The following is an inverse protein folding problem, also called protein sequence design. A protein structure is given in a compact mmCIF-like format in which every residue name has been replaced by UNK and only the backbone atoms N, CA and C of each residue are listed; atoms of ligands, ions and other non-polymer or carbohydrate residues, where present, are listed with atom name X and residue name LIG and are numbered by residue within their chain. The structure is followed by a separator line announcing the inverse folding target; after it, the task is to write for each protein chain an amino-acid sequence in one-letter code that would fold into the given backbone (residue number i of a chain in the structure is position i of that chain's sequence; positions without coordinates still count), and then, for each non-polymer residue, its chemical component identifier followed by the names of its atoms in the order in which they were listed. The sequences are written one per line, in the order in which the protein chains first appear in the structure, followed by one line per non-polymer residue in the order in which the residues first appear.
data_IF_045599010444
#
_entry.id   IF_045599010444
#
_cell.length_a   1.000
_cell.length_b   1.000
_cell.length_c   1.000
_cell.angle_alpha   90.00
_cell.angle_beta   90.00
_cell.angle_gamma   90.00
#
_symmetry.space_group_name_H-M   'P 1'
#
loop_
_entity.id
_entity.type
_entity.pdbx_description
1 polymer ?
#
# COMPACT_ATOMS: atom_id res chain seq x y z
N UNK A 1 -2.32 -6.13 -21.53
CA UNK A 1 -1.58 -5.45 -20.86
C UNK A 1 -1.02 -6.25 -19.67
N UNK A 2 0.28 -6.10 -19.50
CA UNK A 2 0.57 -7.09 -17.75
C UNK A 2 -0.36 -6.52 -16.82
N UNK A 3 -0.34 -7.18 -15.78
CA UNK A 3 -0.82 -6.85 -14.47
C UNK A 3 0.82 -6.19 -14.02
N UNK A 4 0.01 -4.87 -13.38
CA UNK A 4 1.24 -4.15 -12.36
C UNK A 4 1.13 -5.25 -11.22
N UNK A 5 0.62 -5.60 -11.09
CA UNK A 5 0.70 -6.23 -9.63
C UNK A 5 1.13 -8.39 -9.71
N UNK A 6 1.51 -8.77 -8.43
CA UNK A 6 1.25 -10.19 -8.51
C UNK A 6 0.14 -10.55 -9.22
N UNK A 7 0.09 -11.41 -9.65
CA UNK A 7 -1.13 -12.32 -10.41
C UNK A 7 -2.11 -13.07 -8.74
N UNK A 8 -2.77 -12.79 -9.06
CA UNK A 8 -4.06 -13.52 -7.59
C UNK A 8 -4.17 -14.94 -8.92
N UNK A 9 -3.37 -15.47 -8.43
CA UNK A 9 -3.41 -16.87 -9.02
C UNK A 9 -4.87 -18.12 -8.55
N UNK A 10 -5.91 -17.97 -9.47
CA UNK A 10 -6.82 -19.14 -9.22
C UNK A 10 -6.48 -20.11 -8.08
N UNK A 11 -7.34 -20.69 -7.21
CA UNK A 11 -6.96 -21.33 -6.45
C UNK A 11 -7.32 -23.10 -7.13
N UNK A 12 -6.23 -23.84 -7.12
CA UNK A 12 -6.06 -24.62 -8.36
C UNK A 12 -6.67 -25.78 -7.85
N UNK A 13 -6.54 -26.26 -6.55
CA UNK A 13 -6.84 -27.28 -5.83
C UNK A 13 -8.31 -27.16 -5.07
N UNK A 14 -9.16 -25.79 -5.66
CA UNK A 14 -10.57 -25.55 -4.95
C UNK A 14 -10.41 -25.15 -3.78
N UNK A 15 -9.71 -25.00 -2.87
CA UNK A 15 -9.56 -24.50 -2.05
C UNK A 15 -9.65 -22.59 -1.65
N UNK A 16 -10.01 -22.15 -0.33
CA UNK A 16 -10.13 -20.85 -0.65
C UNK A 16 -8.72 -20.62 -0.56
N UNK A 17 -8.43 -19.08 -1.15
CA UNK A 17 -6.71 -18.52 -0.58
C UNK A 17 -6.63 -18.55 0.59
N UNK A 18 -5.24 -18.62 1.48
CA UNK A 18 -5.34 -17.35 2.24
C UNK A 18 -5.42 -16.36 2.20
N UNK A 19 -5.67 -15.87 3.86
CA UNK A 19 -5.57 -14.36 3.34
C UNK A 19 -4.65 -13.54 3.47
N UNK A 20 -4.43 -12.46 2.57
CA UNK A 20 -3.29 -12.34 2.46
C UNK A 20 -2.88 -11.26 3.15
N UNK A 21 -1.47 -10.72 3.86
CA UNK A 21 -0.92 -9.78 4.82
C UNK A 21 -1.58 -8.40 4.12
N UNK A 22 -1.46 -7.71 4.79
CA UNK A 22 -1.48 -6.06 4.23
C UNK A 22 0.04 -5.68 3.67
N UNK A 23 1.34 -6.17 3.92
CA UNK A 23 2.51 -6.17 3.38
C UNK A 23 2.59 -7.51 3.04
N UNK A 24 3.44 -7.65 1.43
CA UNK A 24 4.22 -8.83 1.48
C UNK A 24 5.36 -9.21 2.00
N UNK A 25 5.75 -9.72 3.16
CA UNK A 25 7.18 -9.65 3.82
C UNK A 25 7.72 -10.50 2.82
N UNK A 26 8.28 -11.44 1.67
CA UNK A 26 8.79 -11.72 1.01
C UNK A 26 9.23 -10.97 0.15
N UNK A 27 8.54 -9.80 -0.12
CA UNK A 27 9.66 -9.00 -1.21
C UNK A 27 9.58 -7.85 -0.59
N UNK A 28 9.01 -7.42 0.79
CA UNK A 28 10.01 -5.96 1.63
C UNK A 28 11.43 -6.94 1.98
N UNK A 29 11.68 -8.65 2.42
CA UNK A 29 12.69 -9.10 2.80
C UNK A 29 13.72 -9.21 1.61
N UNK A 30 13.17 -8.91 0.10
CA UNK A 30 14.01 -8.76 -1.25
C UNK A 30 14.54 -7.62 -1.16
N UNK A 31 13.13 -6.53 -1.16
CA UNK A 31 13.63 -4.84 -0.90
C UNK A 31 14.61 -4.48 -0.08
N UNK A 32 14.75 -4.79 1.15
CA UNK A 32 15.59 -4.76 2.36
C UNK A 32 16.64 -5.14 2.43
N UNK A 33 17.08 -6.10 1.31
CA UNK A 33 18.49 -7.38 1.14
C UNK A 33 18.50 -8.12 2.47
N UNK A 34 17.56 -8.67 2.65
CA UNK A 34 17.48 -9.50 3.89
C UNK A 34 17.85 -9.27 5.42
N UNK A 35 17.91 -7.90 5.60
CA UNK A 35 18.49 -7.03 6.76
C UNK A 35 17.19 -6.60 7.49
N UNK A 36 17.05 -7.20 8.35
CA UNK A 36 15.77 -6.77 9.38
C UNK A 36 15.49 -5.76 10.31
N UNK A 37 16.63 -4.99 10.11
CA UNK A 37 16.87 -3.32 10.60
C UNK A 37 16.80 -3.04 9.60
N UNK A 38 16.89 -3.16 8.80
CA UNK A 38 16.70 -1.53 6.83
C UNK A 38 15.04 -2.15 7.01
N UNK A 39 14.53 -3.50 6.96
CA UNK A 39 13.01 -3.60 6.79
C UNK A 39 12.32 -2.79 7.81
N UNK A 40 12.25 -2.69 9.13
CA UNK A 40 11.78 -2.16 10.17
C UNK A 40 11.97 -0.52 9.79
N UNK A 41 13.34 0.19 9.35
CA UNK A 41 13.32 1.83 8.90
C UNK A 41 12.44 1.52 7.10
N UNK A 42 12.55 0.83 6.54
CA UNK A 42 11.70 1.15 4.98
C UNK A 42 10.04 1.12 5.67
N UNK A 43 9.95 0.24 7.16
CA UNK A 43 8.35 0.16 6.86
C UNK A 43 7.72 1.53 7.73
N UNK A 44 8.60 2.20 8.93
CA UNK A 44 8.32 3.35 9.38
C UNK A 44 8.41 4.05 8.31
N UNK A 45 8.90 4.24 7.53
CA UNK A 45 9.08 5.60 6.26
C UNK A 45 7.90 5.13 5.46
N UNK A 46 7.57 4.40 5.15
CA UNK A 46 6.48 4.27 4.56
C UNK A 46 5.10 4.30 5.40
N UNK A 47 5.08 3.86 6.87
CA UNK A 47 3.99 4.22 7.33
C UNK A 47 3.80 6.12 7.59
N UNK A 48 4.98 6.68 7.91
CA UNK A 48 4.81 8.09 7.07
C UNK A 48 4.38 8.66 5.88
N UNK A 49 4.68 8.22 5.24
CA UNK A 49 4.00 8.54 3.59
C UNK A 49 3.12 8.19 3.18
N UNK A 50 3.04 7.37 3.75
CA UNK A 50 1.00 6.49 3.71
C UNK A 50 -0.41 7.69 4.40
N UNK A 51 0.36 7.82 5.92
CA UNK A 51 -0.28 9.14 6.63
C UNK A 51 -0.21 10.08 6.11
N UNK A 52 0.69 10.67 5.87
CA UNK A 52 0.47 11.91 5.00
C UNK A 52 -0.59 11.98 3.93
N UNK A 53 -0.19 11.42 3.00
CA UNK A 53 -1.00 11.13 1.66
C UNK A 53 -1.96 10.83 1.67
N UNK A 54 -2.55 10.09 2.38
CA UNK A 54 -3.77 9.87 2.31
C UNK A 54 -4.43 11.03 3.30
N UNK A 55 -3.98 11.76 4.00
CA UNK A 55 -4.25 13.28 4.86
C UNK A 55 -4.44 13.82 3.77
N UNK A 56 -3.56 14.07 2.66
CA UNK A 56 -3.58 14.77 1.98
C UNK A 56 -4.28 14.46 0.84
N UNK A 57 -4.61 13.04 0.23
CA UNK A 57 -6.44 12.93 -0.55
C UNK A 57 -7.29 13.34 -0.20
N UNK A 58 -7.42 13.45 1.20
CA UNK A 58 -8.70 13.72 1.94
C UNK A 58 -9.24 14.96 1.76
N UNK A 59 -8.09 15.84 2.20
CA UNK A 59 -8.39 17.25 1.76
C UNK A 59 -7.99 17.66 0.11
N UNK A 60 -7.79 16.90 -0.57
CA UNK A 60 -7.50 17.35 -1.97
C UNK A 60 -8.92 17.73 -2.97
N UNK A 61 -8.70 18.78 -2.74
CA UNK A 61 -9.80 19.70 -3.93
C UNK A 61 -10.20 19.65 -5.43
N UNK A 62 -8.98 19.33 -6.51
CA UNK A 62 -9.03 19.18 -7.52
C UNK A 62 -8.35 18.03 -8.29
N UNK A 63 -8.93 16.96 -9.30
CA UNK A 63 -8.51 15.83 -9.46
C UNK A 63 -6.78 16.13 -9.72
N UNK A 64 -6.20 17.28 -10.23
CA UNK A 64 -4.53 17.02 -10.27
C UNK A 64 -3.99 16.58 -9.34
N UNK A 65 -4.48 17.46 -7.81
CA UNK A 65 -4.02 17.35 -6.90
C UNK A 65 -4.23 15.68 -5.91
N UNK A 66 -5.23 14.93 -6.60
CA UNK A 66 -5.86 13.81 -6.08
C UNK A 66 -4.96 13.03 -6.94
N UNK A 67 -4.51 13.34 -8.11
CA UNK A 67 -3.58 12.34 -8.56
C UNK A 67 -2.52 12.43 -8.27
N UNK A 68 -2.13 13.00 -7.79
CA UNK A 68 -0.66 13.70 -7.47
C UNK A 68 -0.29 12.69 -5.84
N UNK A 69 -1.30 12.59 -5.40
CA UNK A 69 -1.33 11.70 -4.09
C UNK A 69 -1.70 10.65 -3.91
N UNK A 70 -2.36 9.99 -4.90
CA UNK A 70 -2.62 8.50 -5.46
C UNK A 70 -1.27 7.84 -6.02
N UNK A 71 -0.95 9.15 -6.68
CA UNK A 71 0.59 8.24 -7.59
C UNK A 71 1.67 8.04 -6.46
N UNK A 72 1.79 8.87 -5.82
CA UNK A 72 2.82 8.64 -4.08
C UNK A 72 2.19 7.02 -3.55
N UNK A 73 1.15 7.36 -3.54
CA UNK A 73 0.54 6.38 -2.45
C UNK A 73 0.68 4.81 -3.29
N UNK A 74 0.37 4.72 -4.44
CA UNK A 74 0.69 3.82 -5.23
C UNK A 74 2.29 3.60 -5.62
N UNK A 75 3.13 4.12 -5.81
CA UNK A 75 4.66 4.19 -5.56
C UNK A 75 5.07 3.37 -4.52
N UNK A 76 4.78 3.86 -3.35
CA UNK A 76 5.26 3.63 -2.39
C UNK A 76 4.68 1.90 -1.52
N UNK A 77 3.47 2.02 -2.25
CA UNK A 77 2.67 0.72 -1.75
C UNK A 77 3.77 0.06 -2.69
N UNK A 78 3.99 -0.35 -3.68
CA UNK A 78 4.83 -0.94 -4.66
C UNK A 78 5.85 -1.79 -3.87
N UNK A 79 6.54 -0.45 -3.70
CA UNK A 79 8.03 -0.27 -2.99
C UNK A 79 7.81 -1.50 -2.03
N UNK A 80 6.80 -1.27 -1.03
CA UNK A 80 6.75 -2.65 0.19
C UNK A 80 6.26 -3.63 0.09
N UNK A 81 5.45 -3.62 -0.91
CA UNK A 81 4.34 -4.86 -0.97
C UNK A 81 3.43 -4.68 -0.60
N UNK A 82 3.10 -3.83 -0.43
CA UNK A 82 1.34 -3.29 -0.35
C UNK A 82 0.45 -3.11 -1.05
N UNK A 83 0.14 -4.39 -1.53
CA UNK A 83 -0.76 -4.73 -3.12
C UNK A 83 -2.03 -4.44 -3.05
N UNK A 84 -2.48 -4.64 -2.36
CA UNK A 84 -4.09 -4.20 -1.72
C UNK A 84 -4.41 -2.45 -1.85
N UNK A 85 -3.22 -2.06 -0.90
CA UNK A 85 -3.31 -0.43 -1.41
C UNK A 85 -3.25 -0.13 -2.49
N UNK A 86 -1.82 -0.01 -2.89
CA UNK A 86 -1.41 0.01 -4.36
C UNK A 86 -2.74 -0.37 -5.45
N UNK A 87 -3.49 -1.40 -5.11
CA UNK A 87 -4.28 -1.36 -6.51
C UNK A 87 -5.58 -0.71 -6.33
N UNK A 88 -5.56 -0.35 -4.97
CA UNK A 88 -6.90 0.76 -4.95
C UNK A 88 -6.62 2.04 -5.40
N UNK A 89 -5.11 2.45 -5.00
CA UNK A 89 -4.57 3.66 -5.87
C UNK A 89 -4.50 3.75 -7.41
N UNK A 90 -4.16 2.34 -7.29
CA UNK A 90 -4.06 2.09 -9.38
C UNK A 90 -5.65 2.91 -9.84
N UNK A 91 -6.67 1.77 -9.52
CA UNK A 91 -7.68 1.79 -9.87
C UNK A 91 -8.20 3.44 -9.89
N UNK A 92 -8.24 4.14 -9.07
CA UNK A 92 -8.76 5.09 -8.62
C UNK A 92 -8.03 6.40 -9.94
N UNK A 93 -6.40 6.14 -10.23
CA UNK A 93 -5.86 6.94 -10.58
C UNK A 93 -6.50 6.65 -12.28
N UNK A 94 -6.41 5.38 -12.80
CA UNK A 94 -6.98 5.13 -13.97
C UNK A 94 -8.18 5.72 -14.42
N UNK A 95 -9.67 5.55 -13.40
CA UNK A 95 -10.65 6.50 -13.62
C UNK A 95 -10.37 7.96 -13.73
N UNK A 96 -9.60 8.74 -13.11
CA UNK A 96 -9.59 10.15 -13.01
C UNK A 96 -8.86 10.31 -14.30
N UNK A 97 -8.14 9.65 -14.76
CA UNK A 97 -7.28 9.69 -16.06
C UNK A 97 -7.97 9.30 -17.28
N UNK A 98 -8.80 8.17 -17.16
CA UNK A 98 -10.28 8.21 -18.14
C UNK A 98 -11.42 9.43 -17.66
N UNK A 99 -11.03 10.45 -17.36
CA UNK A 99 -12.02 11.73 -17.16
C UNK A 99 -13.37 11.38 -15.67
N UNK A 100 -13.24 10.69 -14.96
CA UNK A 100 -14.15 9.96 -14.44
C UNK A 100 -13.85 11.39 -13.24
N UNK A 101 -15.36 11.69 -12.67
CA UNK A 101 -15.03 12.35 -11.16
C UNK A 101 -14.49 11.74 -9.75
N UNK A 102 -13.81 12.29 -8.81
CA UNK A 102 -13.11 12.01 -7.51
C UNK A 102 -14.55 11.12 -7.18
N UNK A 103 -14.52 10.06 -6.72
CA UNK A 103 -15.41 9.21 -5.87
C UNK A 103 -14.74 9.20 -5.20
N UNK A 104 -15.45 9.82 -3.54
CA UNK A 104 -15.39 9.98 -2.16
C UNK A 104 -15.26 8.68 -1.66
N UNK A 105 -16.10 7.17 -1.81
CA UNK A 105 -16.26 5.98 -1.75
C UNK A 105 -14.86 5.53 -2.23
N UNK A 106 -13.77 5.44 -3.24
CA UNK A 106 -12.72 4.91 -3.48
C UNK A 106 -11.60 5.77 -2.64
N UNK A 107 -11.70 7.16 -1.80
CA UNK A 107 -10.92 7.84 -1.03
C UNK A 107 -10.98 6.54 0.12
N UNK A 108 -12.01 6.50 0.60
CA UNK A 108 -12.52 5.62 1.83
C UNK A 108 -11.90 4.45 1.74
N UNK A 109 -12.01 3.79 0.66
CA UNK A 109 -11.47 2.54 0.45
C UNK A 109 -9.85 2.82 0.86
N UNK A 110 -9.65 3.50 -0.05
CA UNK A 110 -7.70 3.74 0.27
C UNK A 110 -7.51 3.77 1.41
N UNK A 111 -8.53 4.80 2.69
CA UNK A 111 -8.04 5.29 4.23
C UNK A 111 -8.61 3.70 4.95
N UNK A 112 -9.35 3.30 4.08
CA UNK A 112 -9.27 1.94 5.03
C UNK A 112 -8.00 0.64 4.99
N UNK A 113 -7.77 0.79 3.69
CA UNK A 113 -6.72 0.20 3.46
C UNK A 113 -5.42 0.93 4.30
N UNK A 114 -5.22 1.54 3.92
CA UNK A 114 -4.14 2.22 4.51
C UNK A 114 -4.02 1.92 5.77
N UNK A 115 -5.34 2.25 6.81
CA UNK A 115 -5.25 1.73 8.01
C UNK A 115 -4.98 0.16 8.43
N UNK A 116 -5.46 -0.55 7.77
CA UNK A 116 -4.97 -1.89 7.94
C UNK A 116 -3.36 -2.36 8.30
N UNK A 117 -2.67 -1.35 7.00
CA UNK A 117 -1.30 -2.02 6.70
C UNK A 117 -0.92 -0.91 7.94
N UNK A 118 -1.16 -0.04 8.20
CA UNK A 118 -0.12 0.72 8.99
C UNK A 118 -0.68 -0.21 10.39
N UNK A 119 -1.67 -0.60 10.69
CA UNK A 119 -2.04 -1.47 12.01
C UNK A 119 -1.11 -2.74 12.12
N UNK A 120 -0.88 -2.85 11.10
CA UNK A 120 -0.31 -4.41 10.67
C UNK A 120 1.76 -4.37 10.78
N UNK A 121 1.78 -2.58 10.60
CA UNK A 121 3.38 -1.66 10.75
C UNK A 121 3.72 -1.93 12.34
N UNK A 122 2.84 -1.47 12.66
CA UNK A 122 2.64 -0.70 14.12
C UNK A 122 2.96 -2.41 14.87
N UNK A 123 2.18 -3.56 14.49
CA UNK A 123 2.53 -5.17 15.28
C UNK A 123 3.71 -5.32 14.86
N UNK A 124 4.34 -5.25 13.99
CA UNK A 124 5.47 -5.91 13.44
C UNK A 124 6.71 -4.70 14.32
N UNK A 125 6.78 -3.23 14.32
CA UNK A 125 7.47 -2.43 14.71
C UNK A 125 7.87 -3.08 16.56
N UNK A 126 6.33 -3.30 16.82
CA UNK A 126 6.19 -3.88 18.43
C UNK A 126 6.92 -5.14 19.03
N UNK A 127 7.06 -5.98 18.07
CA UNK A 127 6.94 -7.19 18.15
C UNK A 127 9.01 -7.19 17.75
N UNK A 128 9.23 -6.67 16.86
CA UNK A 128 10.82 -6.84 16.79
C UNK A 128 11.33 -6.41 17.88
N UNK A 129 13.00 -7.13 17.84
CA UNK A 129 13.52 -6.92 18.60
C UNK A 129 13.97 -5.63 18.77
N UNK A 130 14.97 -5.31 19.72
CA UNK A 130 15.83 -3.86 19.40
C UNK A 130 17.12 -4.18 18.93
N UNK A 131 16.79 -3.69 17.61
CA UNK A 131 18.50 -3.30 16.58
C UNK A 131 18.78 -1.90 17.08
N UNK A 132 18.48 -1.19 17.75
CA UNK A 132 19.26 0.03 17.75
C UNK A 132 20.33 -0.44 19.48
N UNK A 133 21.85 0.27 19.23
CA UNK A 133 22.62 -0.16 20.05
C UNK A 133 22.89 1.26 20.89
#
# INVERSE_FOLDING_TARGET
MAAQFPAQSPNQTGLAPAPRLPIDMLHLAKQALGDPGLELEVLRLFDEVVRVNVLRLEEATSAPDVLRHLHTIRGASVGVGAWGLAQHAHIMEVELRDGAEVNVEHIQDIRISAEEVRAFIAERIAAAPDYAD
#
